data_IF_321639164156
#
_entry.id   IF_321639164156
#
_cell.length_a   1.000
_cell.length_b   1.000
_cell.length_c   1.000
_cell.angle_alpha   90.00
_cell.angle_beta   90.00
_cell.angle_gamma   90.00
#
_symmetry.space_group_name_H-M   'P 1'
#
loop_
_entity.id
_entity.type
_entity.pdbx_description
1 polymer ?
#
# COMPACT_ATOMS: atom_id res chain seq x y z
N UNK A 1 -14.39 15.17 25.76
CA UNK A 1 -13.86 15.02 24.50
C UNK A 1 -14.26 13.25 24.12
N UNK A 2 -14.38 12.58 23.08
CA UNK A 2 -14.24 11.38 22.86
C UNK A 2 -14.03 10.10 24.17
N UNK A 3 -14.97 9.13 24.64
CA UNK A 3 -14.15 8.65 25.72
C UNK A 3 -13.25 7.55 25.30
N UNK A 4 -12.94 7.27 23.99
CA UNK A 4 -12.01 6.19 23.23
C UNK A 4 -10.92 6.87 22.99
N UNK A 5 -10.99 8.56 22.53
CA UNK A 5 -9.78 9.43 22.49
C UNK A 5 -9.14 9.78 23.77
N UNK A 6 -9.95 10.11 24.52
CA UNK A 6 -9.15 10.49 26.19
C UNK A 6 -8.74 9.07 26.83
N UNK A 7 -9.24 8.01 26.84
CA UNK A 7 -8.54 6.45 26.79
C UNK A 7 -7.10 6.48 26.09
N UNK A 8 -7.02 6.75 24.87
CA UNK A 8 -5.46 6.59 23.86
C UNK A 8 -4.55 7.96 24.15
N UNK A 9 -5.32 9.23 24.97
CA UNK A 9 -4.01 9.80 25.49
C UNK A 9 -3.58 9.55 27.02
N UNK A 10 -4.42 8.66 27.88
CA UNK A 10 -3.72 8.39 28.98
C UNK A 10 -2.90 6.97 28.86
N UNK A 11 -2.94 6.41 27.95
CA UNK A 11 -2.22 5.20 27.49
C UNK A 11 -1.09 5.42 27.26
N UNK A 12 -1.15 6.66 26.34
CA UNK A 12 0.21 7.50 26.11
C UNK A 12 0.57 7.75 26.64
N UNK A 13 0.16 8.45 27.93
CA UNK A 13 0.99 9.37 28.96
C UNK A 13 1.38 8.30 29.71
N UNK A 14 0.74 7.14 30.02
CA UNK A 14 1.48 5.88 30.98
C UNK A 14 2.52 5.25 30.50
N UNK A 15 2.45 4.72 29.15
CA UNK A 15 2.61 3.81 28.97
C UNK A 15 3.86 3.94 27.30
N UNK A 16 3.68 5.23 26.78
CA UNK A 16 4.67 5.66 25.68
C UNK A 16 5.51 7.03 25.91
N UNK A 17 4.79 7.79 26.52
CA UNK A 17 5.16 9.21 26.56
C UNK A 17 6.75 9.30 26.98
N UNK A 18 7.95 10.00 26.57
CA UNK A 18 9.21 9.90 27.61
C UNK A 18 10.10 9.26 26.90
N UNK A 19 9.57 8.07 26.22
CA UNK A 19 10.00 6.03 26.15
C UNK A 19 10.58 6.54 24.86
N UNK A 20 12.30 5.49 24.45
CA UNK A 20 12.52 5.88 23.46
C UNK A 20 12.52 4.60 23.11
N UNK A 21 12.00 4.18 21.90
CA UNK A 21 11.30 2.61 21.41
C UNK A 21 12.86 1.92 21.57
N UNK A 22 13.14 0.77 22.37
CA UNK A 22 13.88 0.02 22.22
C UNK A 22 13.56 -1.21 21.38
N UNK A 23 14.48 -1.40 20.14
CA UNK A 23 13.83 -1.97 18.94
C UNK A 23 14.86 -3.12 19.31
N UNK A 24 15.92 -3.36 20.39
CA UNK A 24 17.41 -4.37 20.35
C UNK A 24 16.76 -5.61 19.90
N UNK A 25 17.40 -6.90 19.36
CA UNK A 25 16.77 -8.15 19.51
C UNK A 25 15.60 -8.00 18.28
N UNK A 26 15.12 -7.21 18.02
CA UNK A 26 14.37 -7.08 16.92
C UNK A 26 15.27 -7.06 15.32
N UNK A 27 14.71 -7.91 14.30
CA UNK A 27 15.22 -8.00 13.08
C UNK A 27 15.40 -6.73 12.09
N UNK A 28 17.01 -6.53 11.99
CA UNK A 28 17.20 -4.91 12.19
C UNK A 28 16.67 -4.60 10.60
N UNK A 29 16.36 -5.49 9.44
CA UNK A 29 15.25 -5.16 8.47
C UNK A 29 13.69 -5.27 8.02
N UNK A 30 13.45 -5.47 9.41
CA UNK A 30 12.05 -4.89 9.64
C UNK A 30 11.45 -3.76 9.62
N UNK A 31 11.62 -2.90 9.08
CA UNK A 31 11.00 -1.62 8.62
C UNK A 31 9.85 -0.87 9.72
N UNK A 32 9.00 -2.11 10.14
CA UNK A 32 7.87 -2.26 11.05
C UNK A 32 7.95 -2.08 12.43
N UNK A 33 9.52 -2.54 13.05
CA UNK A 33 9.50 -2.63 14.23
C UNK A 33 9.06 -1.63 15.53
N UNK A 34 9.40 -0.12 14.84
CA UNK A 34 8.72 1.22 15.78
C UNK A 34 7.31 0.70 15.79
N UNK A 35 6.40 0.97 14.80
CA UNK A 35 4.91 0.60 14.36
C UNK A 35 4.56 -0.49 15.62
N UNK A 36 5.29 -2.32 15.84
CA UNK A 36 4.99 -2.73 16.57
C UNK A 36 5.58 -2.26 17.77
N UNK A 37 6.01 -2.04 17.92
CA UNK A 37 6.96 -1.64 19.71
C UNK A 37 5.73 -0.51 19.78
N UNK A 38 5.04 0.17 19.34
CA UNK A 38 4.11 1.35 19.55
C UNK A 38 2.61 0.65 19.94
N UNK A 39 2.22 -0.82 19.11
CA UNK A 39 1.37 -1.09 19.01
C UNK A 39 1.29 -1.81 20.15
N UNK A 40 1.87 -2.46 20.99
CA UNK A 40 2.78 -3.68 22.20
C UNK A 40 2.46 -2.39 23.44
N UNK A 41 2.58 -1.38 22.92
CA UNK A 41 2.70 -0.64 24.46
C UNK A 41 0.76 0.10 24.24
N UNK A 42 0.43 0.09 23.42
CA UNK A 42 -1.46 0.07 23.44
C UNK A 42 -2.11 -0.98 23.50
N UNK A 43 -1.23 -2.01 23.88
CA UNK A 43 -1.92 -3.80 24.28
C UNK A 43 -2.52 -4.17 22.58
N UNK A 44 -2.13 -3.99 21.78
CA UNK A 44 -2.37 -4.48 20.47
C UNK A 44 -1.62 -5.83 20.73
N UNK A 45 -2.07 -7.23 20.43
CA UNK A 45 -1.81 -8.30 19.61
C UNK A 45 -1.73 -8.07 18.25
N UNK A 46 -0.37 -8.24 17.73
CA UNK A 46 -0.34 -8.12 16.23
C UNK A 46 -1.42 -9.02 15.33
N UNK A 47 -2.31 -8.77 15.05
CA UNK A 47 -3.18 -9.57 14.40
C UNK A 47 -3.23 -9.03 12.96
N UNK A 48 -3.72 -10.14 11.61
CA UNK A 48 -4.08 -9.88 10.63
C UNK A 48 -5.54 -8.89 10.02
N UNK A 49 -6.26 -8.51 11.12
CA UNK A 49 -7.32 -7.71 10.70
C UNK A 49 -7.36 -6.76 10.13
N UNK A 50 -8.23 -6.58 9.26
CA UNK A 50 -8.30 -5.02 8.64
C UNK A 50 -9.27 -3.73 9.46
N UNK A 51 -9.72 -4.31 11.04
CA UNK A 51 -10.48 -3.59 11.43
C UNK A 51 -9.54 -1.89 12.09
N UNK A 52 -9.99 -1.10 12.62
CA UNK A 52 -9.47 0.39 12.99
C UNK A 52 -8.91 -0.68 14.24
N UNK A 53 -6.85 -0.32 14.74
CA UNK A 53 -6.60 -1.16 15.39
C UNK A 53 -6.91 -0.99 16.85
N UNK A 54 -7.28 0.10 17.70
CA UNK A 54 -7.67 0.22 18.94
C UNK A 54 -8.83 1.50 19.12
N UNK A 55 -9.58 1.17 19.58
CA UNK A 55 -11.16 1.72 20.03
C UNK A 55 -11.75 2.50 19.12
N UNK A 56 -11.85 2.12 17.40
CA UNK A 56 -12.19 2.62 17.02
C UNK A 56 -10.84 3.76 15.83
N UNK A 57 -10.07 3.73 16.68
CA UNK A 57 -8.74 4.91 15.42
C UNK A 57 -7.83 3.50 14.99
N UNK A 58 -7.19 4.20 13.99
CA UNK A 58 -5.96 3.59 13.21
C UNK A 58 -4.78 4.03 14.16
N UNK A 59 -3.83 3.27 14.32
CA UNK A 59 -2.81 3.87 14.45
C UNK A 59 -1.48 3.90 13.83
N UNK A 60 -1.01 4.96 13.12
CA UNK A 60 -0.30 5.16 12.20
C UNK A 60 1.24 5.62 13.13
N UNK A 61 2.60 4.81 13.02
CA UNK A 61 3.86 5.15 13.29
C UNK A 61 4.38 6.49 12.47
N UNK A 62 5.16 7.74 13.11
CA UNK A 62 5.70 8.27 12.65
C UNK A 62 6.89 7.77 11.95
N UNK A 63 7.08 8.18 10.47
CA UNK A 63 8.22 7.21 9.50
C UNK A 63 9.37 8.39 8.99
N UNK A 64 10.51 8.19 8.98
CA UNK A 64 11.70 8.44 8.11
C UNK A 64 11.32 8.67 7.02
N UNK A 65 10.71 7.29 6.37
CA UNK A 65 10.80 7.41 4.85
C UNK A 65 10.07 8.54 3.90
N UNK A 66 9.73 9.59 4.70
CA UNK A 66 9.22 10.49 3.83
C UNK A 66 7.39 10.61 3.92
N UNK A 67 7.23 9.20 3.73
CA UNK A 67 6.06 8.21 3.37
C UNK A 67 5.15 8.09 4.10
N UNK A 68 4.06 7.37 4.34
CA UNK A 68 3.18 6.90 5.17
C UNK A 68 2.09 6.28 4.16
N UNK A 69 1.61 4.93 5.19
CA UNK A 69 0.88 3.78 4.33
C UNK A 69 -0.45 3.99 5.00
N UNK A 70 -1.66 4.20 3.96
CA UNK A 70 -2.58 3.78 4.03
C UNK A 70 -3.29 2.48 4.63
N UNK A 71 -2.69 1.59 3.39
CA UNK A 71 -2.61 -0.17 3.71
C UNK A 71 -1.85 -1.17 2.69
N UNK A 72 -1.20 -1.87 2.97
CA UNK A 72 -0.72 -3.29 2.17
C UNK A 72 -2.45 -3.73 1.44
N UNK A 73 -2.41 -3.48 0.26
CA UNK A 73 -3.68 -3.94 -0.41
C UNK A 73 -3.25 -4.59 -1.65
N UNK A 74 -3.47 -5.89 -1.59
CA UNK A 74 -3.49 -6.48 -3.36
C UNK A 74 -4.24 -5.82 -4.08
N UNK A 75 -3.68 -6.42 -5.44
CA UNK A 75 -4.82 -6.42 -6.43
C UNK A 75 -6.14 -7.45 -5.96
N UNK A 76 -7.08 -6.95 -6.19
CA UNK A 76 -7.98 -7.96 -6.69
C UNK A 76 -7.87 -9.20 -8.03
N UNK A 77 -7.32 -8.70 -8.76
CA UNK A 77 -7.08 -9.16 -9.97
C UNK A 77 -5.54 -8.99 -10.35
N UNK A 78 -5.00 -10.19 -10.59
CA UNK A 78 -3.49 -9.91 -11.61
C UNK A 78 -3.36 -10.50 -13.02
N UNK A 79 -3.42 -9.76 -13.95
CA UNK A 79 -3.75 -10.74 -15.56
C UNK A 79 -2.46 -12.23 -15.50
N UNK A 80 -1.68 -12.75 -14.58
CA UNK A 80 -0.94 -13.49 -14.26
C UNK A 80 -1.55 -14.96 -13.54
N UNK A 81 -2.81 -14.37 -13.10
CA UNK A 81 -4.39 -15.76 -12.12
C UNK A 81 -5.09 -15.55 -13.38
N UNK A 82 -5.12 -14.64 -13.93
CA UNK A 82 -6.41 -14.68 -14.79
C UNK A 82 -6.34 -15.76 -16.29
N UNK A 83 -7.54 -16.97 -16.21
CA UNK A 83 -7.45 -17.50 -17.43
C UNK A 83 -7.97 -16.55 -18.47
N UNK A 84 -7.87 -16.41 -20.25
CA UNK A 84 -6.56 -17.76 -20.33
C UNK A 84 -5.17 -16.93 -20.45
N UNK A 85 -4.88 -15.69 -19.89
CA UNK A 85 -3.85 -15.67 -19.57
C UNK A 85 -2.37 -15.64 -18.74
N UNK A 86 -3.22 -16.01 -17.43
CA UNK A 86 -2.29 -17.14 -16.98
C UNK A 86 -1.40 -18.09 -17.07
N UNK A 87 -1.53 -18.45 -18.75
CA UNK A 87 -1.07 -19.73 -19.12
C UNK A 87 0.24 -18.98 -20.16
N UNK A 88 0.18 -17.72 -20.03
CA UNK A 88 1.57 -16.68 -20.86
C UNK A 88 2.60 -16.65 -19.80
N UNK A 89 2.40 -16.79 -18.49
CA UNK A 89 3.34 -16.71 -17.75
C UNK A 89 4.20 -17.84 -16.95
N UNK A 90 5.19 -18.26 -17.40
CA UNK A 90 5.91 -19.25 -16.92
C UNK A 90 5.90 -19.76 -15.41
N UNK A 91 5.98 -20.72 -15.20
CA UNK A 91 6.00 -21.57 -13.81
C UNK A 91 4.49 -21.75 -13.28
N UNK A 92 4.32 -22.80 -12.42
CA UNK A 92 3.16 -23.86 -11.87
C UNK A 92 2.48 -23.35 -10.41
N UNK A 93 3.81 -22.56 -10.05
CA UNK A 93 2.42 -21.77 -9.06
C UNK A 93 2.41 -19.78 -9.31
N UNK A 94 1.63 -19.71 -8.39
CA UNK A 94 1.27 -17.91 -8.25
C UNK A 94 2.25 -17.40 -8.46
N UNK A 95 3.34 -17.51 -7.39
CA UNK A 95 4.18 -17.44 -7.45
C UNK A 95 5.36 -17.22 -7.96
N UNK A 96 5.70 -18.17 -8.95
CA UNK A 96 6.26 -18.47 -10.13
C UNK A 96 5.90 -17.25 -10.88
N UNK A 97 4.81 -17.63 -11.56
CA UNK A 97 3.82 -16.68 -12.59
C UNK A 97 4.31 -15.05 -12.34
N UNK A 98 4.24 -14.62 -10.89
CA UNK A 98 4.71 -13.62 -10.68
C UNK A 98 6.18 -13.04 -10.91
N UNK A 99 6.98 -14.28 -10.85
CA UNK A 99 8.49 -13.86 -11.64
C UNK A 99 8.42 -13.06 -13.25
N UNK A 100 7.55 -14.49 -13.78
CA UNK A 100 7.45 -14.11 -15.45
C UNK A 100 6.73 -13.02 -15.43
N UNK A 101 5.54 -12.06 -14.15
CA UNK A 101 5.22 -11.17 -14.67
C UNK A 101 6.38 -9.84 -14.07
N UNK A 102 6.67 -10.03 -13.15
CA UNK A 102 7.92 -8.90 -13.03
C UNK A 102 8.89 -9.28 -13.92
N UNK A 103 9.49 -9.82 -15.05
CA UNK A 103 10.56 -9.63 -16.19
C UNK A 103 9.78 -9.25 -17.24
N UNK A 104 7.94 -9.72 -17.13
CA UNK A 104 7.48 -8.78 -18.64
C UNK A 104 7.40 -7.42 -18.26
N UNK A 105 6.81 -7.09 -16.75
CA UNK A 105 6.09 -5.70 -16.82
C UNK A 105 6.90 -5.09 -15.94
N UNK A 106 8.09 -5.60 -15.21
CA UNK A 106 9.32 -4.74 -14.38
C UNK A 106 10.25 -4.39 -15.27
N UNK A 107 11.37 -4.39 -14.23
CA UNK A 107 12.94 -4.08 -14.66
C UNK A 107 13.78 -4.68 -13.40
N UNK A 108 14.77 -5.06 -14.32
CA UNK A 108 15.89 -5.73 -13.51
C UNK A 108 16.75 -4.47 -12.46
N UNK A 109 17.13 -4.80 -11.37
CA UNK A 109 17.77 -4.17 -10.77
C UNK A 109 18.97 -4.82 -10.19
N UNK A 110 20.88 -3.99 -10.70
CA UNK A 110 21.72 -4.53 -10.65
C UNK A 110 22.22 -4.44 -9.32
N UNK A 111 21.75 -3.55 -8.17
CA UNK A 111 22.06 -3.90 -6.99
C UNK A 111 21.77 -4.64 -6.13
N UNK A 112 20.57 -5.18 -6.81
CA UNK A 112 20.20 -6.66 -6.31
C UNK A 112 20.24 -7.89 -7.10
N UNK A 113 21.81 -7.94 -7.83
CA UNK A 113 22.28 -8.73 -9.06
C UNK A 113 20.90 -9.05 -9.99
N UNK A 114 20.55 -8.19 -10.77
CA UNK A 114 19.81 -7.97 -11.95
C UNK A 114 18.37 -8.94 -11.49
N UNK A 115 17.90 -8.89 -10.14
CA UNK A 115 16.63 -9.29 -9.74
C UNK A 115 15.66 -8.16 -10.33
N UNK A 116 14.38 -8.52 -11.20
CA UNK A 116 13.27 -8.05 -11.60
C UNK A 116 12.27 -7.75 -10.06
N UNK A 117 11.86 -6.10 -10.49
CA UNK A 117 11.15 -6.18 -9.55
C UNK A 117 9.93 -5.18 -10.72
N UNK A 118 8.80 -5.66 -10.96
CA UNK A 118 7.60 -4.54 -10.72
C UNK A 118 7.08 -3.27 -10.00
N UNK A 119 8.44 -2.39 -9.66
CA UNK A 119 8.20 -1.33 -8.64
C UNK A 119 9.08 0.36 -9.26
N UNK A 120 9.00 1.05 -8.50
CA UNK A 120 9.44 2.38 -9.14
C UNK A 120 9.04 2.56 -10.24
N UNK A 121 10.26 2.99 -11.40
CA UNK A 121 9.65 3.30 -12.52
C UNK A 121 8.19 2.66 -13.66
N UNK A 122 8.86 1.04 -13.33
CA UNK A 122 7.55 0.00 -13.92
C UNK A 122 6.19 0.52 -13.43
N UNK A 123 5.88 1.44 -12.40
CA UNK A 123 4.69 1.69 -12.08
C UNK A 123 4.09 2.74 -12.16
N UNK A 124 2.93 2.96 -12.79
CA UNK A 124 2.60 4.04 -13.80
C UNK A 124 2.28 5.09 -12.49
N UNK A 125 2.13 6.44 -12.85
CA UNK A 125 0.91 7.48 -12.12
C UNK A 125 -0.04 7.61 -12.67
N UNK A 126 -1.11 7.72 -11.58
CA UNK A 126 -2.55 7.86 -12.15
C UNK A 126 -2.73 8.62 -13.48
N UNK A 127 -3.33 8.56 -14.56
CA UNK A 127 -3.81 9.15 -15.55
C UNK A 127 -2.42 9.43 -16.83
N UNK A 128 -1.20 8.55 -16.34
CA UNK A 128 0.14 9.04 -17.72
C UNK A 128 0.31 7.49 -17.59
N UNK A 129 1.54 7.68 -18.80
CA UNK A 129 1.80 6.89 -19.22
C UNK A 129 3.36 6.17 -18.91
N UNK A 130 4.04 5.54 -18.98
CA UNK A 130 5.23 5.20 -18.21
C UNK A 130 5.64 4.69 -18.94
N UNK A 131 7.35 4.78 -19.25
CA UNK A 131 8.42 4.01 -20.31
C UNK A 131 8.38 2.62 -20.78
N UNK A 132 7.14 2.00 -20.00
CA UNK A 132 6.89 0.73 -19.96
C UNK A 132 5.69 0.27 -20.72
N UNK A 133 5.02 1.62 -21.56
CA UNK A 133 3.62 1.51 -21.80
C UNK A 133 2.26 1.29 -20.77
N UNK A 134 2.86 1.41 -19.73
CA UNK A 134 1.57 1.03 -18.04
C UNK A 134 1.45 2.50 -17.81
N UNK A 135 0.17 2.45 -17.89
CA UNK A 135 -1.14 3.46 -17.26
C UNK A 135 -1.89 3.26 -15.57
N UNK A 136 -1.93 3.95 -15.39
CA UNK A 136 -2.78 3.73 -14.19
C UNK A 136 -3.90 4.68 -14.41
N UNK A 137 -5.19 4.06 -13.97
CA UNK A 137 -6.49 5.16 -14.31
C UNK A 137 -7.71 4.71 -12.96
N UNK A 138 -8.59 5.42 -13.09
CA UNK A 138 -10.12 4.98 -12.13
C UNK A 138 -11.10 5.29 -13.35
N UNK A 139 -11.86 3.90 -13.43
CA UNK A 139 -12.80 3.81 -14.00
C UNK A 139 -14.38 4.15 -13.62
N UNK A 140 -15.04 4.40 -14.25
CA UNK A 140 -16.52 5.31 -14.01
C UNK A 140 -16.87 4.47 -12.79
N UNK A 141 -16.80 2.84 -12.42
CA UNK A 141 -17.33 2.29 -10.95
C UNK A 141 -15.94 2.51 -9.73
N UNK A 142 -15.31 3.35 -10.30
CA UNK A 142 -14.39 3.62 -9.04
C UNK A 142 -13.53 2.10 -9.27
N UNK A 143 -12.88 1.17 -9.94
CA UNK A 143 -12.02 0.93 -9.82
C UNK A 143 -10.59 1.46 -10.19
N UNK A 144 -9.72 0.69 -9.60
CA UNK A 144 -8.17 1.42 -10.29
C UNK A 144 -7.96 0.22 -10.97
N UNK A 145 -7.43 0.63 -12.10
CA UNK A 145 -7.02 -0.21 -13.28
C UNK A 145 -5.50 0.51 -13.69
N UNK A 146 -4.81 -0.92 -13.77
CA UNK A 146 -3.45 -0.48 -14.38
C UNK A 146 -2.86 -1.28 -15.73
N UNK A 147 -3.69 -0.70 -16.95
CA UNK A 147 -3.33 -1.18 -18.01
C UNK A 147 -1.73 -1.09 -18.90
N UNK A 148 -1.43 -1.74 -19.68
CA UNK A 148 -0.44 -1.70 -20.53
C UNK A 148 -0.65 -1.72 -21.61
N UNK A 149 -0.31 -0.69 -22.79
CA UNK A 149 -0.34 -0.68 -24.35
C UNK A 149 0.87 -0.53 -24.64
N UNK A 150 1.33 -2.02 -25.47
CA UNK A 150 2.25 -2.39 -26.68
C UNK A 150 2.77 -1.14 -27.44
N UNK A 151 1.94 -0.22 -27.73
CA UNK A 151 2.50 0.64 -28.77
C UNK A 151 3.10 2.11 -27.96
N UNK A 152 2.59 1.68 -26.55
CA UNK A 152 3.17 3.04 -25.75
C UNK A 152 4.73 2.35 -24.99
N UNK A 153 4.74 1.37 -25.15
CA UNK A 153 5.92 0.34 -24.28
C UNK A 153 6.89 1.35 -25.44
N UNK A 154 7.83 1.66 -24.74
CA UNK A 154 9.12 2.63 -24.96
C UNK A 154 10.59 1.63 -24.91
N UNK A 155 10.08 -0.04 -24.34
CA UNK A 155 11.29 -0.61 -24.57
C UNK A 155 12.43 -1.01 -25.73
N UNK A 156 13.06 -1.07 -25.83
CA UNK A 156 13.78 -1.69 -27.27
C UNK A 156 13.65 -2.79 -27.55
N UNK A 157 14.06 -3.90 -26.48
CA UNK A 157 13.49 -5.43 -26.60
C UNK A 157 11.88 -5.63 -26.20
N UNK A 158 11.15 -5.00 -26.44
CA UNK A 158 9.46 -5.07 -26.16
C UNK A 158 9.15 -6.42 -26.63
N UNK A 159 9.18 -6.73 -27.71
CA UNK A 159 9.09 -7.62 -28.85
C UNK A 159 9.34 -9.15 -28.44
N UNK A 160 10.33 -8.76 -27.54
CA UNK A 160 11.20 -10.25 -27.44
C UNK A 160 10.34 -10.43 -25.75
N UNK A 161 10.48 -9.49 -25.04
CA UNK A 161 9.62 -9.83 -23.57
C UNK A 161 8.58 -9.79 -23.54
N UNK A 162 7.53 -9.48 -24.75
CA UNK A 162 5.98 -9.38 -24.57
C UNK A 162 5.62 -10.42 -25.33
N UNK A 163 5.09 -11.50 -24.82
CA UNK A 163 4.42 -12.51 -26.09
C UNK A 163 3.44 -12.17 -27.27
N UNK A 164 3.43 -12.66 -28.45
CA UNK A 164 2.52 -12.36 -29.38
C UNK A 164 1.13 -11.73 -28.74
N UNK A 165 0.53 -12.81 -28.19
CA UNK A 165 -0.78 -12.86 -27.38
C UNK A 165 -0.99 -11.51 -26.36
N UNK A 166 0.00 -10.79 -26.14
CA UNK A 166 -0.02 -9.40 -25.48
C UNK A 166 0.77 -8.27 -26.19
N UNK A 167 0.60 -8.19 -27.48
CA UNK A 167 0.94 -7.28 -28.10
C UNK A 167 0.18 -6.09 -28.79
N UNK A 168 -0.64 -6.10 -28.18
CA UNK A 168 -1.94 -5.60 -28.81
C UNK A 168 -1.94 -4.01 -27.43
N UNK A 169 -3.04 -3.01 -27.02
CA UNK A 169 -3.12 -2.08 -26.29
C UNK A 169 -4.23 -2.46 -25.85
N UNK A 170 -4.42 -1.63 -24.32
CA UNK A 170 -5.46 -1.60 -23.39
C UNK A 170 -4.94 -3.06 -22.53
N UNK A 171 -4.10 -3.60 -22.01
CA UNK A 171 -4.06 -4.52 -21.79
C UNK A 171 -4.61 -4.78 -20.27
N UNK A 172 -5.35 -5.47 -19.34
CA UNK A 172 -5.53 -5.04 -17.88
C UNK A 172 -4.45 -5.93 -17.30
N UNK A 173 -3.67 -5.40 -16.80
CA UNK A 173 -2.44 -6.23 -15.43
C UNK A 173 -2.88 -6.24 -14.50
N UNK A 174 -3.51 -5.12 -13.88
CA UNK A 174 -4.01 -5.02 -11.96
C UNK A 174 -5.28 -4.25 -12.00
N UNK A 175 -6.07 -5.10 -11.36
CA UNK A 175 -7.32 -4.37 -10.84
C UNK A 175 -7.73 -4.79 -9.21
N UNK A 176 -8.17 -3.06 -8.98
CA UNK A 176 -8.55 -3.21 -7.33
C UNK A 176 -10.17 -2.45 -7.75
N UNK A 177 -10.72 -3.45 -7.00
CA UNK A 177 -12.23 -3.08 -7.26
C UNK A 177 -12.56 -2.12 -6.28
N UNK A 178 -13.40 -1.07 -6.60
CA UNK A 178 -13.73 0.41 -6.08
C UNK A 178 -14.42 0.39 -4.72
N UNK A 179 -15.93 -0.33 -5.04
CA UNK A 179 -16.80 -0.33 -4.69
C UNK A 179 -17.31 -1.39 -4.17
N UNK A 180 -17.87 -2.07 -5.80
CA UNK A 180 -18.19 -3.64 -5.78
C UNK A 180 -17.61 -4.61 -5.99
N UNK A 181 -17.39 -5.60 -5.40
CA UNK A 181 -16.90 -6.84 -6.15
C UNK A 181 -17.86 -7.52 -6.47
N UNK A 182 -17.72 -8.07 -8.08
CA UNK A 182 -18.47 -8.87 -8.81
C UNK A 182 -18.52 -9.89 -8.93
N UNK A 183 -16.87 -10.66 -7.86
CA UNK A 183 -16.40 -11.94 -7.63
C UNK A 183 -17.19 -12.42 -6.20
N UNK A 184 -18.53 -12.80 -5.88
CA UNK A 184 -19.16 -12.93 -4.96
C UNK A 184 -18.38 -14.48 -4.48
N UNK A 185 -17.46 -15.13 -5.19
CA UNK A 185 -16.91 -16.14 -4.58
C UNK A 185 -15.48 -16.17 -3.92
N UNK A 186 -15.13 -16.05 -2.05
CA UNK A 186 -14.28 -15.74 -2.17
C UNK A 186 -13.14 -15.03 -2.01
N UNK A 187 -13.23 -13.75 -0.87
CA UNK A 187 -12.48 -13.37 0.15
C UNK A 187 -11.39 -12.42 -0.81
N UNK A 188 -12.25 -11.22 -1.35
CA UNK A 188 -11.51 -10.22 -1.78
C UNK A 188 -12.53 -8.57 -1.06
N UNK A 189 -11.72 -8.20 -0.39
CA UNK A 189 -12.66 -6.94 0.35
C UNK A 189 -12.16 -5.69 -1.06
N UNK A 190 -13.15 -4.91 -1.32
CA UNK A 190 -12.84 -3.80 -1.61
C UNK A 190 -11.61 -2.33 -1.81
N UNK A 191 -11.48 -1.84 -2.41
CA UNK A 191 -10.49 -0.61 -1.91
C UNK A 191 -11.51 -0.01 -0.27
N UNK A 192 -12.65 0.29 -1.10
CA UNK A 192 -14.06 0.94 -0.44
C UNK A 192 -13.69 -0.06 1.06
N UNK A 193 -13.64 -1.26 1.11
CA UNK A 193 -13.95 -1.71 2.43
C UNK A 193 -12.99 -1.71 3.44
N UNK A 194 -11.57 -2.30 2.32
CA UNK A 194 -9.99 -1.87 2.94
C UNK A 194 -9.77 -0.46 3.62
N UNK A 195 -10.34 0.56 3.49
CA UNK A 195 -10.04 1.76 3.62
C UNK A 195 -10.84 2.04 4.36
N UNK A 196 -12.25 1.96 4.71
CA UNK A 196 -13.16 2.35 6.04
C UNK A 196 -13.29 1.68 6.84
N UNK A 197 -12.94 0.04 6.86
CA UNK A 197 -13.02 -0.55 7.83
C UNK A 197 -11.48 -0.29 8.89
N UNK A 198 -10.69 0.35 8.17
CA UNK A 198 -9.52 1.39 8.95
C UNK A 198 -9.70 2.23 9.57
N UNK A 199 -9.97 3.40 8.43
CA UNK A 199 -10.31 4.68 9.15
C UNK A 199 -11.25 5.66 9.34
N UNK A 200 -12.90 4.74 8.83
CA UNK A 200 -13.63 5.88 9.05
C UNK A 200 -15.01 5.30 9.94
N UNK A 201 -14.03 5.22 11.17
CA UNK A 201 -15.04 4.64 12.68
C UNK A 201 -15.09 6.01 13.04
N UNK A 202 -13.57 6.09 14.11
CA UNK A 202 -13.49 7.32 14.80
C UNK A 202 -12.22 8.26 14.44
N UNK A 203 -11.61 7.74 13.23
CA UNK A 203 -10.43 8.20 12.36
C UNK A 203 -8.96 7.41 12.68
N UNK A 204 -7.90 8.54 13.02
CA UNK A 204 -6.69 7.97 12.63
C UNK A 204 -5.94 8.79 14.03
N UNK A 205 -4.80 8.43 14.45
CA UNK A 205 -3.77 8.79 15.43
C UNK A 205 -2.66 8.09 15.12
N UNK A 206 -1.07 8.81 15.38
CA UNK A 206 -0.13 9.35 15.25
C UNK A 206 0.75 9.34 16.78
N UNK A 207 1.97 8.89 17.20
CA UNK A 207 2.38 9.28 18.32
C UNK A 207 3.91 9.72 17.38
N UNK A 208 4.16 11.55 17.72
CA UNK A 208 5.63 11.91 17.39
C UNK A 208 7.20 12.39 18.16
N UNK A 209 7.80 11.57 17.67
CA UNK A 209 8.73 11.73 18.71
C UNK A 209 9.69 13.55 18.93
N UNK A 210 10.44 13.20 20.06
CA UNK A 210 11.23 15.13 20.29
C UNK A 210 12.78 14.53 18.94
N UNK A 211 13.48 16.06 19.95
CA UNK A 211 14.57 16.00 18.56
C UNK A 211 16.04 14.59 19.60
N UNK A 212 15.75 13.90 20.79
CA UNK A 212 16.53 13.27 20.82
C UNK A 212 15.82 11.75 20.77
N UNK A 213 14.23 11.32 20.41
CA UNK A 213 13.56 10.34 19.31
C UNK A 213 13.02 9.54 20.65
N UNK A 214 12.37 10.42 21.73
CA UNK A 214 11.32 9.83 22.97
C UNK A 214 9.86 10.41 22.30
N UNK A 215 9.00 9.45 22.63
CA UNK A 215 7.63 10.49 22.35
C UNK A 215 6.90 11.21 22.73
N UNK A 216 6.87 12.48 22.36
CA UNK A 216 6.40 13.48 23.06
C UNK A 216 5.08 13.77 23.39
N UNK A 217 4.31 13.42 21.66
CA UNK A 217 2.74 14.14 21.68
C UNK A 217 2.01 12.66 20.55
N UNK A 218 0.20 13.07 21.02
CA UNK A 218 -0.46 11.85 20.33
C UNK A 218 -0.95 13.12 19.48
N UNK A 219 -0.82 12.26 18.57
CA UNK A 219 -1.83 13.25 17.56
C UNK A 219 -2.71 12.73 16.43
N UNK A 220 -3.94 13.22 16.62
CA UNK A 220 -5.24 12.31 15.72
C UNK A 220 -5.69 13.40 14.61
N UNK A 221 -6.21 12.42 13.66
CA UNK A 221 -6.81 13.30 12.55
C UNK A 221 -8.17 12.20 12.57
N UNK A 222 -9.09 13.04 11.27
CA UNK A 222 -10.33 12.86 11.48
C UNK A 222 -10.20 11.39 10.47
N UNK A 223 -11.68 10.76 10.64
CA UNK A 223 -12.04 9.69 9.44
C UNK A 223 -12.09 10.08 8.46
N UNK A 224 -11.55 9.06 7.51
CA UNK A 224 -11.34 8.90 5.77
C UNK A 224 -12.37 8.09 5.44
N UNK A 225 -13.34 8.91 5.14
CA UNK A 225 -14.14 8.53 3.81
C UNK A 225 -13.49 7.44 2.18
N UNK A 226 -13.89 6.29 1.31
CA UNK A 226 -13.79 6.41 -0.14
C UNK A 226 -13.78 6.95 -0.44
N UNK A 227 -14.78 7.99 -0.54
CA UNK A 227 -14.74 9.61 -1.49
C UNK A 227 -14.17 10.38 -1.46
N UNK A 228 -13.35 10.26 -0.33
CA UNK A 228 -12.59 11.66 -0.07
C UNK A 228 -10.72 11.15 -0.55
N UNK A 229 -10.50 9.40 -0.14
CA UNK A 229 -9.38 9.26 -0.41
C UNK A 229 -9.16 8.63 -1.78
N UNK A 230 -10.54 8.48 -3.11
CA UNK A 230 -10.44 8.33 -3.94
C UNK A 230 -9.76 9.36 -5.05
N UNK A 231 -10.62 10.61 -4.25
CA UNK A 231 -10.18 12.00 -4.76
C UNK A 231 -8.78 12.22 -4.82
N UNK A 232 -8.71 12.10 -3.54
CA UNK A 232 -6.86 12.05 -3.53
C UNK A 232 -5.47 11.49 -4.75
N UNK A 233 -6.48 10.43 -4.75
CA UNK A 233 -5.62 9.24 -5.72
C UNK A 233 -6.00 9.40 -7.01
N UNK A 234 -7.13 9.69 -7.27
CA UNK A 234 -7.36 10.76 -8.68
C UNK A 234 -6.25 11.92 -9.31
N UNK A 235 -6.49 12.72 -7.82
CA UNK A 235 -5.26 14.19 -7.83
C UNK A 235 -3.89 13.80 -8.16
N UNK A 236 -3.14 12.23 -7.60
CA UNK A 236 -2.14 11.73 -7.75
C UNK A 236 -1.18 12.53 -6.13
N UNK A 237 -2.13 12.56 -5.03
CA UNK A 237 -1.47 12.72 -3.73
C UNK A 237 -1.77 11.32 -2.89
N UNK A 238 -2.39 10.87 -3.14
CA UNK A 238 -2.39 9.41 -2.76
C UNK A 238 -1.46 8.51 -4.28
N UNK A 239 -0.50 7.93 -4.08
CA UNK A 239 -0.11 6.74 -5.18
C UNK A 239 0.01 5.52 -4.44
N UNK A 240 -0.09 4.52 -5.59
CA UNK A 240 0.21 3.39 -5.58
C UNK A 240 1.81 2.87 -5.95
N UNK A 241 2.48 2.58 -4.36
CA UNK A 241 4.15 1.87 -4.49
C UNK A 241 3.85 0.36 -4.25
N UNK A 242 4.46 -0.39 -5.49
CA UNK A 242 4.50 -1.79 -5.53
C UNK A 242 5.91 -2.56 -4.89
N UNK A 243 5.91 -3.12 -4.00
CA UNK A 243 7.00 -3.65 -3.60
C UNK A 243 7.22 -5.57 -4.19
N UNK A 244 6.61 -5.62 -5.37
CA UNK A 244 6.53 -6.76 -5.94
C UNK A 244 8.21 -7.23 -6.76
N UNK A 245 8.84 -8.67 -6.09
CA UNK A 245 9.77 -8.71 -6.83
C UNK A 245 9.97 -10.02 -6.91
N UNK A 246 10.96 -10.52 -7.91
CA UNK A 246 10.98 -12.13 -7.91
C UNK A 246 11.49 -12.67 -6.76
N UNK A 247 11.19 -13.67 -6.62
CA UNK A 247 11.16 -15.09 -5.56
C UNK A 247 10.40 -14.00 -4.48
N UNK A 248 10.04 -13.42 -4.28
CA UNK A 248 9.01 -12.85 -3.33
C UNK A 248 7.46 -13.60 -3.28
N UNK A 249 6.45 -14.09 -1.88
CA UNK A 249 5.24 -14.63 -2.49
C UNK A 249 4.78 -13.40 -2.63
N UNK A 250 4.65 -12.32 -1.75
CA UNK A 250 3.63 -10.75 -1.61
C UNK A 250 4.10 -10.10 -2.13
N UNK A 251 2.78 -9.71 -3.28
CA UNK A 251 3.33 -8.39 -4.10
C UNK A 251 3.60 -7.02 -3.25
N UNK A 252 3.53 -7.26 -2.41
CA UNK A 252 3.36 -5.83 -1.47
C UNK A 252 3.17 -4.47 -2.24
N UNK A 253 1.55 -4.56 -2.20
CA UNK A 253 0.62 -3.48 -3.06
C UNK A 253 0.30 -2.11 -2.46
N UNK A 254 1.16 -1.50 -1.82
CA UNK A 254 1.57 -0.05 -1.24
C UNK A 254 0.40 1.54 -1.54
N UNK A 255 -0.51 1.73 -0.45
CA UNK A 255 -1.01 2.63 -0.99
C UNK A 255 -0.99 4.08 -0.31
N UNK A 256 0.01 4.59 -0.51
CA UNK A 256 0.51 6.06 0.59
C UNK A 256 0.41 7.16 -0.23
N UNK A 257 0.93 8.25 0.90
CA UNK A 257 0.81 9.57 0.48
C UNK A 257 1.78 10.05 1.24
N UNK A 258 2.81 11.23 0.91
CA UNK A 258 3.51 11.79 1.96
C UNK A 258 3.67 11.98 3.07
N UNK A 259 4.36 12.12 3.56
CA UNK A 259 4.24 12.64 5.47
C UNK A 259 3.73 13.93 5.39
N UNK A 260 4.05 15.10 4.59
CA UNK A 260 3.72 16.04 4.50
C UNK A 260 2.50 16.14 4.19
N UNK A 261 1.45 15.59 3.49
CA UNK A 261 0.22 15.26 3.55
C UNK A 261 -0.64 14.40 4.90
N UNK A 262 0.24 13.41 5.43
CA UNK A 262 -0.15 13.02 6.53
C UNK A 262 -0.72 14.16 7.62
N UNK A 263 0.52 14.86 7.79
CA UNK A 263 0.90 15.49 8.90
C UNK A 263 0.11 16.99 8.49
N UNK A 264 -0.54 16.96 7.31
CA UNK A 264 -2.03 17.90 7.05
C UNK A 264 -3.28 17.46 7.49
N UNK A 265 -3.37 16.43 7.99
CA UNK A 265 -4.78 15.80 8.31
C UNK A 265 -4.78 15.81 9.73
N UNK A 266 -3.60 16.60 10.70
CA UNK A 266 -3.88 16.34 11.61
C UNK A 266 -4.64 17.34 12.22
N UNK A 267 -5.57 17.13 13.25
CA UNK A 267 -6.86 17.84 13.23
C UNK A 267 -6.06 18.38 15.15
N UNK A 268 -6.04 17.63 15.86
CA UNK A 268 -5.07 18.15 17.25
C UNK A 268 -4.17 17.16 17.79
N UNK A 269 -3.60 17.32 18.83
CA UNK A 269 -2.16 16.81 19.47
C UNK A 269 -2.21 17.06 21.16
N UNK A 270 -1.92 16.07 21.81
CA UNK A 270 -1.99 16.22 23.42
C UNK A 270 -0.44 15.57 23.65
N UNK A 271 0.03 16.31 24.50
CA UNK A 271 1.15 15.85 25.58
C UNK A 271 0.85 14.94 26.47
#
# INVERSE_FOLDING_TARGET
MNPNKERLIEIFRSNVKGRIPDISGRNIRHDGRRGHWLEERFGVSANADNHADILGYELKNETTSGKTTFGDWSTNEYIFKIPPYNSLFSGSTASEKQNAFCQMFGKPNEAKNGRFSWSGSPIPKIWQYNSFGQIMVIEENLDIVIYCSFSQDLRYNKFEIIPPQLQHDEIQIARWYGVANPLLSRRGKTLKDKLEDKFNDLGWFTCTTDSIGAYDKICFGSPITFENWINLVDSGIVYFDSGMYEGNKRPYSQWRADNSYWNSLITDCHQ
#
